data_IF_117108494954
#
_entry.id   IF_117108494954
#
_cell.length_a   1.000
_cell.length_b   1.000
_cell.length_c   1.000
_cell.angle_alpha   90.00
_cell.angle_beta   90.00
_cell.angle_gamma   90.00
#
_symmetry.space_group_name_H-M   'P 1'
#
loop_
_entity.id
_entity.type
_entity.pdbx_description
1 polymer ?
#
# COMPACT_ATOMS: atom_id res chain seq x y z
N UNK A 1 17.67 -11.98 4.75
CA UNK A 1 16.53 -11.69 6.01
C UNK A 1 15.93 -10.15 6.10
N UNK A 2 17.56 -9.38 5.98
CA UNK A 2 17.01 -8.00 5.93
C UNK A 2 15.92 -7.07 5.22
N UNK A 3 16.25 -7.67 3.42
CA UNK A 3 15.58 -6.89 2.89
C UNK A 3 14.08 -7.18 2.60
N UNK A 4 13.76 -8.52 3.35
CA UNK A 4 12.57 -8.46 3.21
C UNK A 4 12.10 -8.40 4.53
N UNK A 5 12.27 -7.58 5.69
CA UNK A 5 11.82 -7.21 6.61
C UNK A 5 11.69 -5.21 6.34
N UNK A 6 12.63 -4.82 5.60
CA UNK A 6 12.26 -3.72 5.23
C UNK A 6 11.51 -3.65 4.00
N UNK A 7 11.08 -4.19 3.24
CA UNK A 7 10.02 -4.43 2.66
C UNK A 7 8.56 -4.48 3.22
N UNK A 8 8.60 -5.53 4.26
CA UNK A 8 7.07 -5.53 4.98
C UNK A 8 7.08 -4.38 5.81
N UNK A 9 8.09 -3.65 6.72
CA UNK A 9 7.69 -2.19 7.13
C UNK A 9 7.50 -1.40 6.10
N UNK A 10 8.09 -1.28 5.03
CA UNK A 10 7.22 -0.42 3.95
C UNK A 10 6.10 -0.39 3.71
N UNK A 11 6.12 -1.45 3.67
CA UNK A 11 4.52 -1.62 3.31
C UNK A 11 3.60 -1.38 4.62
N UNK A 12 3.76 -2.07 5.58
CA UNK A 12 2.72 -1.92 6.32
C UNK A 12 3.46 0.13 6.90
N UNK A 13 4.06 0.47 7.10
CA UNK A 13 3.50 1.96 6.60
C UNK A 13 3.20 2.81 5.62
N UNK A 14 3.16 2.29 4.59
CA UNK A 14 2.33 2.84 3.08
C UNK A 14 1.03 2.36 3.80
N UNK A 15 0.88 1.37 4.04
CA UNK A 15 -0.74 0.84 4.47
C UNK A 15 -1.45 1.88 5.80
N UNK A 16 -0.64 2.42 6.97
CA UNK A 16 -1.08 2.97 7.15
C UNK A 16 -0.82 4.57 7.17
N UNK A 17 -0.38 4.72 6.54
CA UNK A 17 -0.38 6.40 5.33
C UNK A 17 -1.78 6.28 4.82
N UNK A 18 -1.45 5.17 3.89
CA UNK A 18 -3.45 4.97 2.99
C UNK A 18 -4.32 5.14 3.61
N UNK A 19 -4.12 4.81 4.67
CA UNK A 19 -5.61 4.16 5.94
C UNK A 19 -5.80 6.21 6.16
N UNK A 20 -4.89 6.74 6.93
CA UNK A 20 -4.93 8.25 6.59
C UNK A 20 -5.35 9.01 5.62
N UNK A 21 -5.09 8.48 4.64
CA UNK A 21 -5.39 9.25 3.58
C UNK A 21 -7.04 8.95 3.03
N UNK A 22 -7.52 7.82 3.25
CA UNK A 22 -8.57 7.50 3.70
C UNK A 22 -9.79 7.91 4.54
N UNK A 23 -9.39 8.37 5.62
CA UNK A 23 -10.03 9.57 6.16
C UNK A 23 -10.18 10.34 6.25
N UNK A 24 -9.38 11.38 4.74
CA UNK A 24 -9.08 12.60 4.79
C UNK A 24 -10.01 12.42 3.65
N UNK A 25 -9.86 11.59 2.67
CA UNK A 25 -10.93 11.17 1.47
C UNK A 25 -12.09 11.28 1.77
N UNK A 26 -12.61 10.46 2.67
CA UNK A 26 -13.68 10.57 3.28
C UNK A 26 -14.23 11.39 4.16
N UNK A 27 -13.85 12.69 4.53
CA UNK A 27 -13.95 14.15 5.14
C UNK A 27 -14.01 15.02 3.51
N UNK A 28 -13.20 14.84 2.70
CA UNK A 28 -13.18 15.48 1.48
C UNK A 28 -14.59 15.57 0.68
N UNK A 29 -15.03 14.21 0.43
CA UNK A 29 -16.11 13.90 0.27
C UNK A 29 -17.40 14.54 0.74
N UNK A 30 -17.35 14.61 1.99
CA UNK A 30 -18.30 14.83 2.90
C UNK A 30 -18.89 15.80 2.41
N UNK A 31 -17.43 17.28 2.42
CA UNK A 31 -17.72 18.17 2.52
C UNK A 31 -18.14 18.60 0.86
N UNK A 32 -17.62 18.00 -0.07
CA UNK A 32 -18.10 18.02 -1.35
C UNK A 32 -19.75 17.63 -1.65
N UNK A 33 -20.38 17.38 -0.71
CA UNK A 33 -21.53 16.30 -0.90
C UNK A 33 -22.70 17.74 0.57
N UNK A 34 -22.01 18.48 0.68
CA UNK A 34 -22.77 19.48 1.11
C UNK A 34 -23.04 20.76 0.56
N UNK A 35 -22.02 21.01 -0.31
CA UNK A 35 -22.32 21.74 -1.75
C UNK A 35 -22.02 23.53 -1.64
N UNK A 36 -20.53 23.30 -0.62
CA UNK A 36 -20.15 24.08 -0.27
C UNK A 36 -19.30 24.40 -2.37
N UNK A 37 -19.12 25.83 -2.31
CA UNK A 37 -18.85 26.51 -3.46
C UNK A 37 -17.02 26.65 -4.20
N UNK A 38 -16.40 26.27 -2.95
CA UNK A 38 -14.84 26.40 -3.39
C UNK A 38 -14.43 24.45 -3.13
N UNK A 39 -14.33 23.62 -3.65
CA UNK A 39 -14.39 22.48 -3.69
C UNK A 39 -13.04 21.78 -4.51
N UNK A 40 -12.00 23.26 -4.30
CA UNK A 40 -10.64 22.97 -4.96
C UNK A 40 -9.74 22.22 -4.52
N UNK A 41 -9.39 22.51 -2.95
CA UNK A 41 -8.56 21.84 -1.97
C UNK A 41 -9.79 20.10 -1.58
N UNK A 42 -10.51 19.96 -1.82
CA UNK A 42 -11.33 18.71 -1.36
C UNK A 42 -10.72 18.10 -2.81
N UNK A 43 -11.00 18.13 -3.63
CA UNK A 43 -10.73 17.47 -5.44
C UNK A 43 -9.40 17.42 -5.23
N UNK A 44 -8.36 18.22 -4.87
CA UNK A 44 -6.99 17.55 -4.71
C UNK A 44 -7.00 16.71 -3.90
N UNK A 45 -7.70 16.85 -2.50
CA UNK A 45 -7.16 15.58 -1.50
C UNK A 45 -7.56 14.32 -1.76
N UNK A 46 -8.79 14.67 -2.65
CA UNK A 46 -9.57 12.85 -3.62
C UNK A 46 -8.20 12.20 -4.86
N UNK A 47 -7.70 13.56 -5.32
CA UNK A 47 -6.48 13.07 -6.03
C UNK A 47 -5.44 12.33 -5.56
N UNK A 48 -5.13 13.32 -4.59
CA UNK A 48 -3.95 12.65 -3.61
C UNK A 48 -4.24 10.95 -2.81
N UNK A 49 -5.39 11.22 -2.61
CA UNK A 49 -5.65 9.68 -2.06
C UNK A 49 -5.59 8.71 -3.01
N UNK A 50 -6.07 8.99 -4.13
CA UNK A 50 -6.39 7.77 -5.31
C UNK A 50 -5.01 7.74 -5.41
N UNK A 51 -4.35 8.40 -5.66
CA UNK A 51 -2.86 8.55 -5.99
C UNK A 51 -1.83 7.38 -4.52
N UNK A 52 -2.16 8.21 -3.74
CA UNK A 52 -1.66 7.33 -2.19
C UNK A 52 -1.74 5.28 -2.45
N UNK A 53 -3.43 5.32 -2.59
CA UNK A 53 -4.51 4.10 -2.59
C UNK A 53 -3.57 3.35 -3.30
N UNK A 54 -3.45 3.79 -5.32
CA UNK A 54 -2.32 3.27 -5.70
C UNK A 54 -1.10 2.79 -5.51
N UNK A 55 -0.41 3.42 -5.11
CA UNK A 55 0.85 2.71 -4.43
C UNK A 55 0.89 2.09 -3.61
N UNK A 56 0.02 1.67 -2.70
CA UNK A 56 -0.23 0.90 -1.84
C UNK A 56 -0.75 -0.28 -1.87
N UNK A 57 -1.59 -0.48 -2.97
CA UNK A 57 -2.07 -1.59 -4.13
C UNK A 57 -0.80 -2.48 -4.58
N UNK A 58 0.30 -1.43 -5.63
CA UNK A 58 1.45 -1.73 -5.96
C UNK A 58 2.59 -2.44 -5.24
N UNK A 59 2.57 -1.66 -3.63
CA UNK A 59 3.80 -2.18 -2.62
C UNK A 59 3.12 -3.31 -1.85
N UNK A 60 1.86 -3.77 -1.77
CA UNK A 60 1.28 -4.96 -1.20
C UNK A 60 1.41 -6.21 -2.64
N UNK A 61 1.31 -5.98 -3.98
CA UNK A 61 1.68 -6.71 -4.98
C UNK A 61 3.36 -7.21 -4.96
N UNK A 62 3.97 -6.46 -5.00
CA UNK A 62 5.86 -6.55 -4.36
C UNK A 62 5.64 -7.49 -3.33
N UNK A 63 4.97 -7.17 -2.42
CA UNK A 63 5.29 -7.62 -0.90
C UNK A 63 4.74 -9.01 -0.95
N UNK A 64 3.68 -9.33 -1.83
CA UNK A 64 3.31 -10.35 -1.86
C UNK A 64 4.44 -11.46 -3.00
N UNK A 65 4.38 -10.72 -4.18
CA UNK A 65 5.41 -11.63 -4.94
C UNK A 65 6.97 -11.81 -4.68
N UNK A 66 7.33 -10.59 -3.55
CA UNK A 66 8.62 -11.16 -2.24
C UNK A 66 8.97 -12.28 -1.53
N UNK A 67 7.44 -12.27 -0.99
CA UNK A 67 7.18 -13.70 -0.22
C UNK A 67 7.05 -14.47 -1.09
N UNK A 68 6.56 -15.19 -1.90
CA UNK A 68 6.17 -16.15 -2.55
C UNK A 68 7.49 -16.40 -3.00
N UNK A 69 8.18 -15.55 -3.50
CA UNK A 69 9.68 -15.98 -4.19
C UNK A 69 10.38 -16.76 -2.81
N UNK A 70 10.73 -16.18 -1.58
CA UNK A 70 10.84 -16.48 -0.77
C UNK A 70 10.64 -17.85 0.09
N UNK A 71 9.21 -17.96 -0.07
CA UNK A 71 8.71 -19.75 -0.10
C UNK A 71 9.07 -20.50 -1.07
N UNK A 72 9.26 -20.09 -2.12
CA UNK A 72 9.88 -21.10 -3.57
C UNK A 72 11.49 -21.09 -3.49
N UNK A 73 11.86 -20.26 -3.28
CA UNK A 73 13.36 -20.52 -3.00
C UNK A 73 13.60 -21.62 -1.57
N UNK A 74 13.47 -21.60 -0.62
CA UNK A 74 13.31 -22.32 0.27
C UNK A 74 12.65 -23.60 0.56
N UNK A 75 11.95 -24.37 -0.52
CA UNK A 75 11.23 -25.56 -1.21
C UNK A 75 12.46 -25.84 -1.96
N UNK A 76 13.19 -25.01 -3.05
CA UNK A 76 14.52 -25.84 -3.70
C UNK A 76 15.44 -25.39 -3.19
N UNK A 77 15.58 -25.08 -1.84
CA UNK A 77 17.07 -25.23 -1.04
C UNK A 77 17.06 -26.31 0.01
N UNK A 78 15.94 -26.92 0.20
CA UNK A 78 15.48 -28.23 0.87
C UNK A 78 15.28 -29.87 0.22
N UNK A 79 15.79 -29.44 -1.19
CA UNK A 79 16.05 -30.58 -2.40
C UNK A 79 17.36 -31.11 -3.03
N UNK A 80 18.54 -29.91 -2.01
CA UNK A 80 19.90 -29.82 -2.29
C UNK A 80 20.51 -31.25 -1.33
N UNK A 81 20.56 -31.30 -0.22
CA UNK A 81 21.19 -31.88 0.67
C UNK A 81 20.80 -33.19 0.40
N UNK A 82 20.42 -34.48 -0.34
CA UNK A 82 20.76 -35.57 -0.08
C UNK A 82 21.35 -36.09 -1.10
N UNK A 83 22.25 -36.68 -1.34
CA UNK A 83 23.37 -37.18 -2.03
C UNK A 83 24.54 -36.92 -2.33
#
# INVERSE_FOLDING_TARGET
MKKLRIWASVALTLGFVGLIFLLLMFLALVDISHGETDLAGEWLIVRLGLLVIFFVIVAVFVGTGLVLKNFRDREDGKGGTDV
#
